data_IF_036830068984
#
_entry.id   IF_036830068984
#
_cell.length_a   1.000
_cell.length_b   1.000
_cell.length_c   1.000
_cell.angle_alpha   90.00
_cell.angle_beta   90.00
_cell.angle_gamma   90.00
#
_symmetry.space_group_name_H-M   'P 1'
#
loop_
_entity.id
_entity.type
_entity.pdbx_description
1 polymer ?
#
# COMPACT_ATOMS: atom_id res chain seq x y z
N UNK A 1 5.28 72.97 -18.34
CA UNK A 1 6.77 73.07 -18.49
C UNK A 1 6.91 72.07 -19.78
N UNK A 2 6.66 72.62 -21.02
CA UNK A 2 8.04 73.42 -22.20
C UNK A 2 8.09 71.80 -22.72
N UNK A 3 8.51 71.28 -24.17
CA UNK A 3 8.47 71.82 -25.31
C UNK A 3 7.61 70.99 -26.62
N UNK A 4 6.83 71.21 -27.52
CA UNK A 4 6.61 71.72 -28.67
C UNK A 4 7.61 70.52 -29.69
N UNK A 5 6.02 69.80 -30.43
CA UNK A 5 6.25 70.19 -31.95
C UNK A 5 6.64 70.31 -33.24
N UNK A 6 6.46 69.34 -33.93
CA UNK A 6 5.87 69.45 -35.62
C UNK A 6 6.71 67.78 -36.20
N UNK A 7 5.85 66.85 -36.80
CA UNK A 7 4.93 67.28 -38.42
C UNK A 7 5.80 67.50 -39.54
N UNK A 8 5.29 66.46 -40.20
CA UNK A 8 5.84 66.56 -41.85
C UNK A 8 6.31 64.88 -42.04
N UNK A 9 5.20 64.86 -43.22
CA UNK A 9 4.64 64.74 -44.23
C UNK A 9 5.33 65.17 -45.42
N UNK A 10 5.12 63.27 -46.01
CA UNK A 10 5.20 63.30 -47.45
C UNK A 10 7.08 62.33 -48.23
N UNK A 11 6.55 62.29 -49.04
CA UNK A 11 7.70 61.13 -50.01
C UNK A 11 7.77 61.47 -51.16
N UNK A 12 9.14 61.32 -51.98
CA UNK A 12 9.28 61.79 -53.46
C UNK A 12 10.78 60.55 -53.54
N UNK A 13 10.85 60.24 -54.38
CA UNK A 13 10.65 59.34 -55.66
C UNK A 13 11.76 60.30 -56.75
N UNK A 14 12.56 59.36 -57.58
CA UNK A 14 13.94 60.03 -58.34
C UNK A 14 15.21 59.36 -58.32
N UNK A 15 15.32 58.81 -58.68
CA UNK A 15 16.16 57.90 -60.35
C UNK A 15 17.40 57.94 -60.40
N UNK A 16 18.12 57.24 -60.76
CA UNK A 16 18.97 56.85 -61.81
C UNK A 16 20.09 57.99 -61.63
N UNK A 17 21.72 58.07 -61.92
CA UNK A 17 22.40 56.63 -63.26
C UNK A 17 23.73 56.78 -62.76
N UNK A 18 24.35 55.50 -63.76
CA UNK A 18 25.87 55.33 -63.25
C UNK A 18 26.94 56.53 -63.96
N UNK A 19 28.71 55.77 -63.36
CA UNK A 19 29.39 56.05 -64.33
C UNK A 19 30.26 55.22 -64.00
N UNK A 20 30.98 54.43 -64.97
CA UNK A 20 32.12 53.33 -64.82
C UNK A 20 33.25 54.12 -65.63
N UNK A 21 34.24 53.39 -64.56
CA UNK A 21 35.69 53.55 -65.42
C UNK A 21 36.62 52.75 -65.13
N UNK A 22 37.09 51.48 -66.08
CA UNK A 22 38.08 50.58 -66.07
C UNK A 22 39.57 51.03 -66.30
N UNK A 23 40.79 50.19 -65.58
CA UNK A 23 41.99 50.27 -66.28
C UNK A 23 42.04 49.24 -65.70
N UNK A 24 42.90 48.26 -66.96
CA UNK A 24 43.34 47.24 -67.57
C UNK A 24 44.84 47.07 -66.91
N UNK A 25 46.01 46.07 -66.79
CA UNK A 25 46.06 45.00 -67.44
C UNK A 25 47.00 43.67 -66.97
N UNK A 26 46.28 42.72 -67.03
CA UNK A 26 47.26 40.99 -67.50
C UNK A 26 48.70 40.97 -66.44
N UNK A 27 48.78 39.92 -66.13
CA UNK A 27 48.88 38.72 -66.49
C UNK A 27 48.59 37.07 -65.85
N UNK A 28 48.80 35.92 -66.75
CA UNK A 28 48.74 34.54 -66.56
C UNK A 28 49.01 33.83 -65.83
N UNK A 29 47.99 32.62 -64.86
CA UNK A 29 48.40 31.29 -64.68
C UNK A 29 47.71 31.00 -63.58
N UNK A 30 46.17 30.27 -64.07
CA UNK A 30 45.77 28.87 -63.12
C UNK A 30 45.87 28.82 -61.35
N UNK A 31 44.80 29.25 -60.89
CA UNK A 31 44.25 28.62 -59.80
C UNK A 31 42.67 28.44 -60.14
N UNK A 32 42.06 27.21 -59.33
CA UNK A 32 40.69 26.82 -59.51
C UNK A 32 39.51 27.48 -58.48
N UNK A 33 38.61 27.74 -59.08
CA UNK A 33 37.49 28.68 -58.35
C UNK A 33 37.74 28.22 -57.34
N UNK A 34 37.84 29.16 -55.95
CA UNK A 34 37.64 29.48 -54.67
C UNK A 34 36.27 29.41 -54.02
N UNK A 35 35.59 28.37 -54.20
CA UNK A 35 34.07 29.10 -53.71
C UNK A 35 34.33 29.21 -52.39
N UNK A 36 33.26 30.51 -52.44
CA UNK A 36 33.47 31.48 -50.82
C UNK A 36 32.62 30.63 -49.86
N UNK A 37 33.00 30.01 -49.25
CA UNK A 37 32.18 29.50 -48.22
C UNK A 37 31.97 30.63 -46.72
N UNK A 38 30.78 30.76 -46.51
CA UNK A 38 30.66 31.63 -45.28
C UNK A 38 30.21 30.76 -43.90
N UNK A 39 31.51 30.83 -43.49
CA UNK A 39 32.39 30.34 -42.16
C UNK A 39 31.70 30.91 -41.05
N UNK A 40 30.88 30.27 -39.69
CA UNK A 40 30.33 30.49 -38.63
C UNK A 40 31.11 29.62 -37.56
N UNK A 41 31.83 30.35 -37.09
CA UNK A 41 33.02 29.99 -35.91
C UNK A 41 32.05 29.38 -34.47
N UNK A 42 31.46 27.75 -34.03
CA UNK A 42 30.96 27.91 -33.16
C UNK A 42 31.63 28.01 -31.62
N UNK A 43 30.76 28.78 -31.12
CA UNK A 43 30.88 28.54 -29.64
C UNK A 43 30.03 27.80 -28.77
N UNK A 44 31.11 27.17 -27.77
CA UNK A 44 30.25 26.04 -26.85
C UNK A 44 29.46 26.64 -26.21
N UNK A 45 27.91 26.45 -26.39
CA UNK A 45 26.72 26.39 -25.59
C UNK A 45 26.55 25.45 -24.86
N UNK A 46 25.79 25.55 -23.43
CA UNK A 46 25.02 24.29 -23.11
C UNK A 46 23.92 24.46 -23.05
N UNK A 47 23.10 23.41 -23.28
CA UNK A 47 22.09 23.35 -23.83
C UNK A 47 21.45 22.56 -22.79
N UNK A 48 20.43 23.59 -21.53
CA UNK A 48 19.49 23.10 -20.90
C UNK A 48 18.68 21.72 -21.39
N UNK A 49 18.27 20.90 -21.79
CA UNK A 49 17.48 20.47 -22.85
C UNK A 49 15.87 19.72 -21.37
N UNK A 50 15.04 20.67 -21.64
CA UNK A 50 14.11 20.84 -20.74
C UNK A 50 12.68 19.73 -21.27
N UNK A 51 12.89 18.79 -20.61
CA UNK A 51 11.69 17.53 -20.93
C UNK A 51 10.45 18.53 -20.21
N UNK A 52 9.16 18.77 -21.34
CA UNK A 52 8.26 19.09 -20.70
C UNK A 52 7.26 17.80 -20.59
N UNK A 53 7.16 17.21 -19.02
CA UNK A 53 5.81 16.33 -18.69
C UNK A 53 4.90 16.96 -18.81
N UNK A 54 3.98 16.13 -19.38
CA UNK A 54 1.98 16.60 -19.31
C UNK A 54 1.78 15.58 -17.95
N UNK A 55 1.38 16.12 -16.70
CA UNK A 55 0.38 15.10 -16.19
C UNK A 55 -0.55 15.89 -15.69
N UNK A 56 -1.21 15.04 -15.48
CA UNK A 56 -3.10 15.95 -14.85
C UNK A 56 -2.80 15.73 -12.77
N UNK A 57 -3.28 17.02 -12.59
CA UNK A 57 -3.32 17.03 -11.24
C UNK A 57 -4.50 16.55 -10.77
N UNK A 58 -4.76 15.56 -9.62
CA UNK A 58 -6.08 15.03 -9.37
C UNK A 58 -6.31 15.50 -7.86
N UNK A 59 -7.22 15.87 -7.41
CA UNK A 59 -7.51 16.42 -5.87
C UNK A 59 -7.03 14.99 -5.03
N UNK A 60 -7.12 15.38 -4.17
CA UNK A 60 -6.31 13.96 -2.67
C UNK A 60 -7.90 13.70 -2.26
N UNK A 61 -8.07 12.60 -2.16
CA UNK A 61 -9.36 12.09 -1.46
C UNK A 61 -9.99 12.30 -0.26
N UNK A 62 -11.10 12.67 0.03
CA UNK A 62 -11.75 12.82 1.47
C UNK A 62 -11.48 11.21 2.05
N UNK A 63 -10.76 11.53 3.40
CA UNK A 63 -10.66 10.21 4.28
C UNK A 63 -11.82 10.28 5.37
N UNK A 64 -12.30 9.63 5.59
CA UNK A 64 -13.36 9.74 6.65
C UNK A 64 -12.96 8.94 7.72
N UNK A 65 -12.47 9.77 8.79
CA UNK A 65 -11.63 9.09 10.22
C UNK A 65 -12.70 8.46 11.05
N UNK A 66 -12.60 7.27 11.46
CA UNK A 66 -13.59 6.26 12.27
C UNK A 66 -13.19 6.15 13.50
N UNK A 67 -13.76 4.84 13.95
CA UNK A 67 -13.28 4.39 15.38
C UNK A 67 -13.25 2.74 15.13
N UNK A 68 -12.34 2.49 15.02
CA UNK A 68 -12.36 0.97 14.66
C UNK A 68 -13.32 -0.16 15.95
N UNK A 69 -13.40 0.54 17.49
CA UNK A 69 -14.44 0.09 18.00
C UNK A 69 -16.16 0.81 18.69
N UNK A 70 -16.50 -0.18 18.40
CA UNK A 70 -18.41 0.51 18.84
C UNK A 70 -18.33 0.27 20.50
N UNK A 71 -19.46 1.83 21.13
CA UNK A 71 -19.59 1.77 22.43
C UNK A 71 -18.72 2.71 23.09
N UNK A 72 -17.41 3.69 22.59
CA UNK A 72 -17.01 4.70 23.09
C UNK A 72 -17.48 5.70 22.69
N UNK A 73 -17.45 6.61 23.67
CA UNK A 73 -17.93 8.55 23.79
C UNK A 73 -16.99 9.28 23.56
N UNK A 74 -17.06 9.99 22.52
CA UNK A 74 -16.58 11.43 22.48
C UNK A 74 -15.99 11.89 23.92
N UNK A 75 -14.86 11.72 24.31
CA UNK A 75 -14.65 12.60 25.76
C UNK A 75 -14.24 13.82 25.17
N UNK A 76 -13.35 14.31 24.38
CA UNK A 76 -13.04 15.59 24.06
C UNK A 76 -12.30 15.66 22.82
N UNK A 77 -12.51 16.26 22.04
CA UNK A 77 -12.07 17.00 20.24
C UNK A 77 -11.19 18.18 20.44
N UNK A 78 -10.08 17.36 20.27
CA UNK A 78 -8.93 18.16 20.44
C UNK A 78 -8.34 19.06 19.26
N UNK A 79 -9.29 19.20 18.30
CA UNK A 79 -8.89 19.92 16.81
C UNK A 79 -9.91 21.00 16.02
N UNK A 80 -10.09 21.62 15.62
CA UNK A 80 -11.27 22.60 15.24
C UNK A 80 -11.58 22.89 13.81
N UNK A 81 -12.30 23.02 13.02
CA UNK A 81 -12.50 23.58 11.72
C UNK A 81 -11.14 23.93 11.37
N UNK A 82 -10.42 24.02 10.59
CA UNK A 82 -9.39 24.98 9.87
C UNK A 82 -8.24 24.83 10.13
N UNK A 83 -8.01 23.83 11.32
CA UNK A 83 -7.08 23.51 12.00
C UNK A 83 -5.88 22.41 10.97
N UNK A 84 -4.57 22.77 10.62
CA UNK A 84 -3.55 21.63 10.15
C UNK A 84 -2.77 20.63 11.02
N UNK A 85 -2.95 19.64 10.53
CA UNK A 85 -3.00 18.81 11.87
C UNK A 85 -2.28 17.65 10.81
N UNK A 86 -0.91 16.97 11.84
CA UNK A 86 0.05 16.47 11.31
C UNK A 86 -0.14 14.82 11.06
N UNK A 87 0.86 14.23 10.46
CA UNK A 87 0.26 12.43 10.91
C UNK A 87 0.62 12.01 12.11
N UNK A 88 -0.29 11.21 12.45
CA UNK A 88 -0.34 10.69 14.17
C UNK A 88 -0.98 11.91 15.17
N UNK A 89 -1.12 12.89 14.69
CA UNK A 89 -1.89 13.58 15.80
C UNK A 89 -3.22 13.41 16.53
N UNK A 90 -3.66 13.09 17.43
CA UNK A 90 -4.76 13.09 17.96
C UNK A 90 -5.83 13.80 18.06
N UNK A 91 -6.98 13.52 17.25
CA UNK A 91 -8.39 14.45 16.78
C UNK A 91 -9.47 14.56 17.77
N UNK A 92 -8.85 13.19 18.86
CA UNK A 92 -10.53 13.03 19.57
C UNK A 92 -9.62 11.71 20.98
N UNK A 93 -10.34 12.29 21.89
CA UNK A 93 -9.52 11.15 23.19
C UNK A 93 -11.21 10.52 23.48
N UNK A 94 -11.85 9.84 23.36
CA UNK A 94 -12.27 8.34 23.28
C UNK A 94 -12.42 8.02 24.47
N UNK A 95 -13.67 7.90 25.20
CA UNK A 95 -13.41 6.94 26.65
C UNK A 95 -14.74 6.16 26.84
N UNK A 96 -14.36 4.62 27.35
CA UNK A 96 -15.57 3.66 27.54
C UNK A 96 -16.51 3.79 28.13
N UNK A 97 -17.76 3.90 27.66
CA UNK A 97 -18.92 4.07 28.77
C UNK A 97 -19.04 3.53 29.89
N UNK A 98 -18.49 3.13 30.77
CA UNK A 98 -18.07 2.28 31.64
C UNK A 98 -17.74 3.34 32.33
N UNK A 99 -16.98 4.27 32.20
CA UNK A 99 -16.58 5.21 33.05
C UNK A 99 -17.39 6.43 33.79
N UNK A 100 -18.33 6.35 32.71
CA UNK A 100 -19.25 7.70 32.86
C UNK A 100 -20.64 7.17 33.70
N UNK A 101 -20.30 6.04 34.18
CA UNK A 101 -21.19 4.82 34.98
C UNK A 101 -21.65 5.41 36.19
N UNK A 102 -20.75 6.34 36.74
CA UNK A 102 -21.12 7.55 38.26
C UNK A 102 -21.69 8.45 37.63
N UNK A 103 -21.89 8.68 36.44
CA UNK A 103 -23.28 9.88 36.45
C UNK A 103 -24.37 9.38 35.84
N UNK A 104 -25.15 9.50 36.32
CA UNK A 104 -27.12 9.17 36.49
C UNK A 104 -27.46 9.25 35.15
N UNK A 105 -26.72 9.11 33.79
CA UNK A 105 -27.34 9.43 32.67
C UNK A 105 -27.63 8.40 32.15
N UNK A 106 -27.87 7.10 32.49
CA UNK A 106 -28.18 6.14 32.33
C UNK A 106 -29.04 5.24 33.05
N UNK A 107 -30.17 4.34 32.35
CA UNK A 107 -31.40 3.86 33.28
C UNK A 107 -30.94 2.43 33.27
N UNK A 108 -30.93 2.40 35.14
CA UNK A 108 -30.48 1.03 35.62
C UNK A 108 -30.87 -0.13 34.70
N UNK A 109 -31.75 0.04 33.83
CA UNK A 109 -32.09 -1.30 33.23
C UNK A 109 -31.70 -1.67 32.14
N UNK A 110 -31.11 -0.49 31.13
CA UNK A 110 -30.15 -0.80 30.05
C UNK A 110 -28.66 -1.30 30.41
N UNK A 111 -28.20 -0.60 31.80
CA UNK A 111 -27.07 -1.66 32.13
C UNK A 111 -27.56 -2.45 32.57
N UNK A 112 -28.13 -2.99 32.97
CA UNK A 112 -28.43 -4.46 33.50
C UNK A 112 -28.63 -5.11 32.01
N UNK A 113 -29.33 -4.79 31.56
CA UNK A 113 -29.41 -5.55 29.81
C UNK A 113 -27.94 -5.76 28.86
N UNK A 114 -27.22 -4.97 29.10
CA UNK A 114 -25.93 -4.83 28.64
C UNK A 114 -25.31 -5.58 29.72
N UNK A 115 -24.87 -6.17 30.77
CA UNK A 115 -24.47 -6.73 31.50
C UNK A 115 -25.06 -7.94 31.20
N UNK A 116 -26.27 -8.28 30.96
CA UNK A 116 -26.99 -9.47 30.94
C UNK A 116 -26.04 -10.46 29.47
N UNK A 117 -26.05 -9.51 28.49
CA UNK A 117 -25.80 -9.78 26.78
C UNK A 117 -24.29 -10.11 27.34
N UNK A 118 -23.21 -9.42 27.93
CA UNK A 118 -22.19 -9.65 28.10
C UNK A 118 -21.79 -11.07 29.04
N UNK A 119 -22.77 -11.18 29.88
CA UNK A 119 -23.24 -12.65 30.80
C UNK A 119 -22.96 -13.88 30.07
N UNK A 120 -23.81 -13.72 29.32
CA UNK A 120 -24.51 -14.33 28.16
C UNK A 120 -23.39 -15.14 27.17
N UNK A 121 -23.26 -13.74 26.45
CA UNK A 121 -22.10 -14.15 25.60
C UNK A 121 -20.64 -14.78 26.02
N UNK A 122 -20.48 -14.53 27.21
CA UNK A 122 -19.26 -15.24 28.45
C UNK A 122 -19.25 -16.61 28.68
N UNK A 123 -21.01 -17.04 28.80
CA UNK A 123 -21.04 -18.38 28.70
C UNK A 123 -21.55 -19.19 27.61
N UNK A 124 -21.95 -18.54 26.44
CA UNK A 124 -21.73 -19.02 25.07
C UNK A 124 -19.79 -19.81 24.68
N UNK A 125 -19.24 -18.63 25.08
CA UNK A 125 -17.75 -19.29 25.10
C UNK A 125 -17.33 -20.18 25.91
N UNK A 126 -17.83 -20.21 26.72
CA UNK A 126 -17.49 -21.37 27.98
C UNK A 126 -17.71 -22.36 26.83
N UNK A 127 -19.09 -22.64 27.03
CA UNK A 127 -20.24 -23.84 25.71
C UNK A 127 -19.30 -24.30 25.20
N UNK A 128 -19.24 -23.81 24.00
CA UNK A 128 -18.00 -23.62 22.75
C UNK A 128 -16.39 -24.21 23.38
N UNK A 129 -16.09 -23.86 24.32
CA UNK A 129 -14.51 -24.29 24.60
C UNK A 129 -14.63 -25.90 25.04
N UNK A 130 -15.97 -25.82 26.37
CA UNK A 130 -15.88 -27.22 26.40
C UNK A 130 -16.50 -28.19 25.16
N UNK A 131 -17.26 -27.95 24.25
CA UNK A 131 -17.46 -28.54 23.08
C UNK A 131 -16.02 -28.99 22.40
N UNK A 132 -15.12 -28.01 22.40
CA UNK A 132 -13.84 -28.51 21.42
C UNK A 132 -13.11 -29.13 22.41
N UNK A 133 -13.37 -28.84 23.18
CA UNK A 133 -12.61 -29.82 24.73
C UNK A 133 -12.86 -31.50 24.21
N UNK A 134 -14.33 -31.85 24.57
CA UNK A 134 -14.85 -33.14 24.02
C UNK A 134 -14.35 -33.22 22.62
N UNK A 135 -14.55 -32.81 21.63
CA UNK A 135 -14.20 -33.03 20.79
C UNK A 135 -12.73 -33.98 20.61
N UNK A 136 -11.75 -32.93 20.81
CA UNK A 136 -10.74 -33.25 20.66
C UNK A 136 -10.29 -34.86 21.49
N UNK A 137 -11.17 -34.74 22.61
CA UNK A 137 -10.83 -35.95 23.45
C UNK A 137 -11.39 -37.11 22.61
N UNK A 138 -12.33 -37.21 21.65
CA UNK A 138 -13.34 -38.07 20.88
C UNK A 138 -12.17 -38.30 20.02
N UNK A 139 -11.26 -37.32 19.28
CA UNK A 139 -10.29 -37.61 18.16
C UNK A 139 -8.98 -38.52 18.99
N UNK A 140 -8.63 -38.09 20.37
CA UNK A 140 -7.83 -38.64 21.05
C UNK A 140 -7.90 -40.46 21.26
N UNK A 141 -9.32 -40.69 21.54
CA UNK A 141 -9.50 -41.74 21.94
C UNK A 141 -9.53 -42.93 20.78
N UNK A 142 -9.86 -42.09 19.29
CA UNK A 142 -10.17 -42.37 17.99
C UNK A 142 -8.77 -43.07 17.60
N UNK A 143 -7.71 -42.03 17.51
CA UNK A 143 -6.18 -42.22 17.51
C UNK A 143 -6.06 -43.24 18.21
N UNK A 144 -6.00 -43.77 19.82
CA UNK A 144 -5.58 -44.52 20.10
C UNK A 144 -6.13 -45.43 19.57
N UNK A 145 -7.69 -45.93 19.37
CA UNK A 145 -8.07 -46.82 18.80
C UNK A 145 -7.33 -47.79 17.31
N UNK A 146 -6.74 -46.54 16.57
CA UNK A 146 -6.06 -46.83 15.69
C UNK A 146 -4.86 -47.25 15.72
N UNK A 147 -3.96 -46.80 16.57
CA UNK A 147 -2.89 -47.01 17.00
C UNK A 147 -2.82 -48.64 17.93
N UNK A 148 -3.65 -49.48 18.33
CA UNK A 148 -4.43 -50.63 19.09
C UNK A 148 -4.64 -51.69 17.82
N UNK A 149 -5.24 -51.07 16.91
CA UNK A 149 -5.03 -52.09 16.03
C UNK A 149 -3.66 -52.07 14.85
N UNK A 150 -2.74 -51.48 14.94
CA UNK A 150 -1.53 -51.86 14.49
C UNK A 150 -0.83 -52.57 15.81
N UNK A 151 -0.19 -53.75 15.74
CA UNK A 151 0.59 -54.61 16.29
C UNK A 151 2.05 -54.20 16.06
N UNK A 152 2.61 -53.39 17.07
CA UNK A 152 4.13 -53.01 16.96
C UNK A 152 4.97 -53.72 17.89
N UNK A 153 6.15 -54.15 17.24
CA UNK A 153 7.41 -54.96 18.35
C UNK A 153 7.80 -53.73 19.51
N UNK A 154 7.89 -54.69 20.94
CA UNK A 154 8.05 -53.71 21.66
C UNK A 154 9.53 -53.46 21.70
N UNK A 155 10.25 -54.61 21.28
CA UNK A 155 11.93 -54.49 21.21
C UNK A 155 12.37 -55.43 20.29
N UNK A 156 13.81 -55.28 19.93
CA UNK A 156 14.51 -55.69 19.18
C UNK A 156 14.35 -57.53 19.42
N UNK A 157 13.70 -58.60 19.01
CA UNK A 157 13.82 -59.98 19.38
C UNK A 157 13.30 -60.59 18.03
N UNK A 158 13.53 -62.00 18.17
CA UNK A 158 13.04 -63.17 17.58
C UNK A 158 11.74 -64.04 17.20
N UNK A 159 10.81 -64.02 16.57
CA UNK A 159 9.88 -64.51 16.38
C UNK A 159 9.83 -65.67 16.59
N UNK A 160 9.09 -66.76 17.67
CA UNK A 160 9.38 -67.95 18.15
C UNK A 160 8.20 -69.20 17.36
N UNK A 161 7.47 -68.18 17.56
CA UNK A 161 5.83 -68.89 16.74
C UNK A 161 4.68 -67.76 16.17
N UNK A 162 4.17 -68.09 15.17
CA UNK A 162 3.20 -67.26 14.79
C UNK A 162 2.18 -67.93 14.59
N UNK A 163 0.88 -67.28 15.15
CA UNK A 163 -0.55 -67.83 15.10
C UNK A 163 -1.67 -67.61 14.38
N UNK A 164 -1.17 -66.27 14.00
CA UNK A 164 -2.16 -65.21 13.00
C UNK A 164 -2.33 -65.58 11.93
N UNK A 165 -3.47 -65.40 11.46
CA UNK A 165 -3.47 -66.31 10.10
C UNK A 165 -4.83 -64.70 9.49
N UNK A 166 -4.63 -64.68 8.02
CA UNK A 166 -5.77 -63.98 7.52
C UNK A 166 -6.89 -63.95 7.23
N UNK A 167 -7.44 -63.46 7.49
CA UNK A 167 -9.29 -63.68 7.61
C UNK A 167 -9.64 -63.50 8.80
N UNK A 168 -9.06 -64.23 9.78
CA UNK A 168 -9.51 -65.12 11.32
C UNK A 168 -9.93 -63.68 12.09
N UNK A 169 -10.58 -63.73 13.17
CA UNK A 169 -10.99 -62.27 13.60
C UNK A 169 -10.31 -62.98 15.26
N UNK A 170 -9.54 -61.84 15.39
CA UNK A 170 -9.00 -62.07 17.12
C UNK A 170 -9.22 -62.02 18.17
N UNK A 171 -9.11 -63.25 18.73
CA UNK A 171 -9.15 -63.90 20.07
C UNK A 171 -8.74 -63.15 20.88
N UNK A 172 -8.61 -63.35 22.46
CA UNK A 172 -7.87 -63.28 23.60
C UNK A 172 -6.49 -64.03 23.67
N UNK A 173 -6.60 -64.66 22.63
CA UNK A 173 -4.83 -65.16 22.63
C UNK A 173 -3.73 -64.81 21.87
N UNK A 174 -2.65 -65.17 22.27
CA UNK A 174 -1.30 -64.60 21.61
C UNK A 174 -1.60 -64.76 20.02
N UNK A 175 -1.16 -63.76 19.37
CA UNK A 175 -0.70 -64.05 18.04
C UNK A 175 0.51 -63.95 17.66
N UNK A 176 1.65 -63.78 18.36
CA UNK A 176 3.39 -63.93 18.00
C UNK A 176 3.93 -64.45 19.32
N UNK A 177 4.82 -65.30 19.06
CA UNK A 177 5.39 -65.54 20.67
C UNK A 177 6.70 -65.15 19.88
N UNK A 178 7.40 -64.06 21.61
CA UNK A 178 8.93 -63.11 21.04
C UNK A 178 9.83 -64.15 22.29
N UNK A 179 11.41 -64.18 21.50
CA UNK A 179 11.85 -64.30 22.80
C UNK A 179 13.67 -63.41 22.45
#
# INVERSE_FOLDING_TARGET
>A
MKKLILLFALPSLFLTACQEQNNEQSNELTETALMKVNVVQAQPATLTQTLRLSGSITAKEDVAVGTALLGLQIQTVNVEVSDVVKKGQVLATLKRYQTLMKSDAISRQELEQQQAKVRTARAAVQAANAEIAQVQAQLDDSRHQRKKAEVLAPADCIITQRSAEVGNLTDSNALFHLA
#
